data_IF_486769021302
#
_entry.id   IF_486769021302
#
_cell.length_a   1.000
_cell.length_b   1.000
_cell.length_c   1.000
_cell.angle_alpha   90.00
_cell.angle_beta   90.00
_cell.angle_gamma   90.00
#
_symmetry.space_group_name_H-M   'P 1'
#
loop_
_entity.id
_entity.type
_entity.pdbx_description
1 polymer ?
#
# COMPACT_ATOMS: atom_id res chain seq x y z
N UNK A 1 -4.64 9.71 -29.33
CA UNK A 1 -4.46 11.00 -29.91
C UNK A 1 -3.46 11.80 -29.27
N UNK A 2 -2.35 11.99 -29.72
CA UNK A 2 -1.05 12.28 -28.80
C UNK A 2 -1.46 14.01 -28.95
N UNK A 3 -2.37 14.61 -27.76
CA UNK A 3 -1.93 16.23 -27.35
C UNK A 3 -0.89 16.27 -26.43
N UNK A 4 -0.03 17.16 -26.80
CA UNK A 4 1.40 17.11 -26.07
C UNK A 4 0.20 17.99 -24.61
N UNK A 5 1.33 17.21 -23.34
CA UNK A 5 0.57 17.61 -22.37
C UNK A 5 0.96 18.73 -21.76
N UNK A 6 -0.53 19.57 -21.53
CA UNK A 6 -0.53 20.99 -20.97
C UNK A 6 0.89 21.13 -19.70
N UNK A 7 2.16 21.84 -19.92
CA UNK A 7 3.28 21.57 -18.78
C UNK A 7 2.75 22.30 -17.49
N UNK A 8 1.72 22.88 -17.15
CA UNK A 8 0.96 22.96 -15.88
C UNK A 8 0.04 22.07 -15.46
N UNK A 9 -0.51 20.81 -16.37
CA UNK A 9 -1.12 20.08 -15.67
C UNK A 9 0.04 18.65 -15.62
N UNK A 10 1.10 18.66 -15.46
CA UNK A 10 1.76 17.61 -15.32
C UNK A 10 1.61 16.94 -13.77
N UNK A 11 2.00 15.89 -13.43
CA UNK A 11 1.24 15.40 -12.05
C UNK A 11 2.76 14.80 -11.77
N UNK A 12 2.65 15.66 -10.47
CA UNK A 12 3.91 15.11 -9.36
C UNK A 12 3.66 15.18 -8.10
N UNK A 13 4.50 14.43 -7.49
CA UNK A 13 4.50 14.21 -6.11
C UNK A 13 5.71 15.34 -5.43
N UNK A 14 4.59 16.02 -4.67
CA UNK A 14 5.29 17.38 -3.60
C UNK A 14 5.58 16.91 -2.48
N UNK A 15 4.95 15.94 -1.55
CA UNK A 15 5.26 15.84 -0.16
C UNK A 15 4.71 14.36 -0.15
N UNK A 16 5.70 13.92 1.09
CA UNK A 16 5.39 12.59 1.56
C UNK A 16 5.28 12.25 3.48
N UNK A 17 4.77 11.54 3.91
CA UNK A 17 5.07 11.60 5.56
C UNK A 17 4.69 10.38 5.81
N UNK A 18 5.48 9.69 6.93
CA UNK A 18 5.24 8.83 7.68
C UNK A 18 5.46 8.64 8.78
N UNK A 19 4.44 7.66 9.66
CA UNK A 19 5.09 7.27 11.39
C UNK A 19 4.82 5.90 11.40
N UNK A 20 5.23 5.80 12.57
CA UNK A 20 5.31 4.10 13.43
C UNK A 20 4.56 4.76 14.84
N UNK A 21 3.86 3.59 15.57
CA UNK A 21 3.59 3.63 16.70
C UNK A 21 3.74 2.38 17.17
N UNK A 22 5.18 2.18 17.87
CA UNK A 22 6.48 0.83 18.39
C UNK A 22 5.05 0.52 19.69
N UNK A 23 4.71 0.57 20.28
CA UNK A 23 4.16 0.40 21.36
C UNK A 23 2.72 0.30 21.28
N UNK A 24 2.40 0.87 19.87
CA UNK A 24 0.78 0.34 19.86
C UNK A 24 -0.32 1.09 20.29
N UNK A 25 -0.07 2.20 20.64
CA UNK A 25 -0.89 3.61 21.90
C UNK A 25 -1.88 3.97 20.28
N UNK A 26 -1.34 4.17 19.25
CA UNK A 26 -1.66 5.33 18.33
C UNK A 26 -2.87 3.79 17.70
N UNK A 27 -3.66 4.50 17.37
CA UNK A 27 -5.46 3.74 16.20
C UNK A 27 -4.99 4.26 14.53
N UNK A 28 -4.88 3.76 13.92
CA UNK A 28 -5.52 3.47 12.86
C UNK A 28 -5.66 5.13 12.04
N UNK A 29 -6.90 5.57 12.70
CA UNK A 29 -7.06 7.19 12.07
C UNK A 29 -5.74 7.75 12.54
N UNK A 30 -5.52 7.56 14.06
CA UNK A 30 -4.74 8.54 14.39
C UNK A 30 -3.51 8.81 13.95
N UNK A 31 -2.88 7.55 13.19
CA UNK A 31 -1.54 7.07 12.62
C UNK A 31 -1.90 8.10 10.92
N UNK A 32 -2.69 7.60 10.45
CA UNK A 32 -2.97 8.30 9.45
C UNK A 32 -2.98 9.96 9.38
N UNK A 33 -3.79 10.64 10.13
CA UNK A 33 -3.80 12.33 10.81
C UNK A 33 -2.10 12.43 11.10
N UNK A 34 -1.09 12.06 11.84
CA UNK A 34 -0.27 12.37 11.72
C UNK A 34 0.67 11.96 10.33
N UNK A 35 0.80 10.85 9.47
CA UNK A 35 1.81 10.72 8.75
C UNK A 35 1.22 11.94 7.46
N UNK A 36 -0.58 12.05 7.21
CA UNK A 36 -1.15 13.33 6.13
C UNK A 36 -0.34 14.98 6.68
N UNK A 37 -0.31 14.84 8.57
CA UNK A 37 0.39 15.95 9.00
C UNK A 37 1.69 16.09 8.68
N UNK A 38 2.78 15.46 8.36
CA UNK A 38 4.01 15.53 8.12
C UNK A 38 3.75 15.64 6.88
N UNK A 39 3.35 15.29 5.93
CA UNK A 39 3.29 15.57 4.76
C UNK A 39 2.77 16.93 4.43
N UNK A 40 1.57 17.25 4.86
CA UNK A 40 0.82 18.61 3.96
C UNK A 40 1.65 20.28 5.32
N UNK A 41 2.68 19.95 6.34
CA UNK A 41 3.20 20.53 6.67
C UNK A 41 4.41 21.19 5.97
N UNK A 42 4.89 19.88 4.81
CA UNK A 42 5.88 20.84 3.98
C UNK A 42 6.02 21.62 3.33
N UNK A 43 5.01 22.18 3.07
CA UNK A 43 4.90 23.78 2.77
C UNK A 43 3.79 24.74 3.14
N UNK A 44 3.65 26.18 2.84
CA UNK A 44 2.77 26.60 3.81
C UNK A 44 1.72 26.68 2.71
N UNK A 45 0.19 26.88 2.66
CA UNK A 45 -0.65 26.33 1.66
C UNK A 45 -1.47 25.38 1.00
N UNK A 46 -0.10 24.09 1.27
CA UNK A 46 -0.22 22.88 0.56
C UNK A 46 -1.93 22.41 1.02
N UNK A 47 -2.19 22.63 2.11
CA UNK A 47 -3.36 21.83 2.98
C UNK A 47 -4.87 23.03 2.03
N UNK A 48 -4.68 23.87 1.61
CA UNK A 48 -5.66 25.04 1.05
C UNK A 48 -5.37 24.42 -0.69
N UNK A 49 -4.89 24.25 -1.19
CA UNK A 49 -4.35 23.18 -2.51
C UNK A 49 -5.49 21.94 -2.36
N UNK A 50 -5.45 21.46 -1.22
CA UNK A 50 -6.18 19.92 -1.68
C UNK A 50 -7.53 19.49 -1.89
N UNK A 51 -7.95 19.28 -3.10
CA UNK A 51 -9.16 19.06 -3.26
C UNK A 51 -9.91 17.90 -2.41
N UNK A 52 -9.04 16.47 -2.84
CA UNK A 52 -9.28 15.18 -2.54
C UNK A 52 -8.77 14.95 -0.92
N UNK A 53 -9.11 13.81 -0.46
CA UNK A 53 -8.76 12.98 0.35
C UNK A 53 -8.89 11.54 0.69
N UNK A 54 -8.21 10.79 -0.12
CA UNK A 54 -8.45 9.24 0.04
C UNK A 54 -8.02 8.64 0.53
N UNK A 55 -8.63 7.92 1.49
CA UNK A 55 -7.99 6.95 2.69
C UNK A 55 -7.71 5.67 2.27
N UNK A 56 -6.63 4.86 2.47
CA UNK A 56 -6.61 3.33 1.50
C UNK A 56 -7.06 2.35 2.59
N UNK A 57 -8.23 1.63 2.47
CA UNK A 57 -9.09 0.66 3.33
C UNK A 57 -7.96 -0.47 3.42
N UNK A 58 -8.04 -0.84 4.78
CA UNK A 58 -7.26 -1.68 5.31
C UNK A 58 -7.87 -2.89 6.15
N UNK A 59 -7.17 -3.87 6.21
CA UNK A 59 -8.15 -5.34 6.94
C UNK A 59 -8.44 -5.27 8.29
N UNK A 60 -7.32 -4.40 9.21
CA UNK A 60 -7.57 -3.84 10.60
C UNK A 60 -8.05 -2.85 11.13
N UNK A 61 -9.01 -2.09 9.75
CA UNK A 61 -9.75 -1.12 10.05
C UNK A 61 -10.99 -1.50 10.80
N UNK A 62 -11.08 -0.63 12.10
CA UNK A 62 -12.44 -0.49 12.83
C UNK A 62 -12.57 0.73 13.11
N UNK A 63 -14.01 0.74 12.59
CA UNK A 63 -14.40 2.28 12.61
C UNK A 63 -15.47 2.90 11.90
N UNK A 64 -16.19 3.72 11.82
CA UNK A 64 -17.10 4.22 11.29
C UNK A 64 -17.29 4.15 9.46
N UNK A 65 -17.71 4.58 9.01
CA UNK A 65 -18.44 4.56 7.79
C UNK A 65 -17.44 5.52 7.03
N UNK A 66 -16.80 6.73 7.81
CA UNK A 66 -16.36 7.68 7.13
C UNK A 66 -15.00 8.48 7.73
N UNK A 67 -13.82 6.95 7.51
CA UNK A 67 -12.56 7.41 7.67
C UNK A 67 -12.00 8.43 7.53
N UNK A 68 -12.17 8.81 6.01
CA UNK A 68 -11.68 10.13 4.73
C UNK A 68 -11.94 11.43 5.53
N UNK A 69 -13.20 11.59 5.83
CA UNK A 69 -14.48 12.54 6.44
C UNK A 69 -13.19 13.11 7.58
N UNK A 70 -13.69 11.99 8.60
CA UNK A 70 -12.69 12.06 10.04
C UNK A 70 -11.34 12.61 9.78
N UNK A 71 -10.32 11.82 9.27
CA UNK A 71 -9.40 12.14 8.77
C UNK A 71 -9.15 14.06 8.58
N UNK A 72 -10.09 14.14 7.50
CA UNK A 72 -9.71 15.41 6.73
C UNK A 72 -10.55 16.53 7.56
N UNK A 73 -11.52 16.02 8.52
CA UNK A 73 -11.93 17.49 9.43
C UNK A 73 -11.12 17.68 10.43
N UNK A 74 -9.98 16.37 10.98
CA UNK A 74 -8.62 16.70 11.96
C UNK A 74 -7.46 17.04 11.37
N UNK A 75 -7.51 17.40 9.99
CA UNK A 75 -6.51 17.75 9.26
C UNK A 75 -6.88 19.85 8.99
N UNK A 76 -7.82 19.75 9.13
CA UNK A 76 -8.36 21.05 9.02
C UNK A 76 -8.73 21.26 7.33
N UNK A 77 -8.75 20.29 6.63
CA UNK A 77 -9.29 19.83 4.90
C UNK A 77 -11.05 19.68 4.65
N UNK A 78 -11.70 20.34 5.44
CA UNK A 78 -13.25 20.07 5.51
C UNK A 78 -14.13 20.62 4.63
N UNK A 79 -13.19 21.42 3.30
CA UNK A 79 -13.70 21.28 2.28
C UNK A 79 -13.65 20.62 1.11
N UNK A 80 -12.53 19.92 0.87
CA UNK A 80 -11.98 18.58 0.44
C UNK A 80 -13.15 17.47 0.05
N UNK A 81 -13.04 16.94 -0.71
CA UNK A 81 -13.91 15.61 -1.36
C UNK A 81 -13.42 14.76 -0.34
N UNK A 82 -14.01 13.59 -0.39
CA UNK A 82 -13.25 12.43 0.86
C UNK A 82 -13.58 11.14 0.38
N UNK A 83 -13.48 10.12 -0.24
CA UNK A 83 -13.57 8.73 -0.45
C UNK A 83 -12.33 7.92 0.35
N UNK A 84 -13.02 6.41 0.30
CA UNK A 84 -12.40 5.39 1.00
C UNK A 84 -12.25 4.72 -0.26
N UNK A 85 -11.13 3.39 -0.01
CA UNK A 85 -11.19 2.52 -1.23
C UNK A 85 -11.77 0.80 -0.70
N UNK A 86 -11.74 0.28 -1.74
CA UNK A 86 -11.78 -1.34 -1.18
C UNK A 86 -10.61 -2.14 -1.09
N UNK A 87 -10.45 -2.80 -0.21
CA UNK A 87 -9.14 -3.32 0.02
C UNK A 87 -8.41 -4.07 -1.03
N UNK A 88 -7.25 -3.17 -1.16
CA UNK A 88 -6.47 -4.26 -2.23
C UNK A 88 -4.84 -3.82 -1.42
N UNK A 89 -3.40 -4.72 -1.83
CA UNK A 89 -2.66 -4.98 -1.78
C UNK A 89 -1.86 -3.09 -2.88
N UNK A 90 -2.19 -3.07 -3.43
CA UNK A 90 -1.69 -2.76 -5.05
C UNK A 90 -2.82 -1.27 -5.23
N UNK A 91 -3.62 -1.09 -4.07
CA UNK A 91 -4.36 0.53 -4.11
C UNK A 91 -3.70 1.89 -4.23
N UNK A 92 -2.54 2.20 -3.13
CA UNK A 92 -1.86 2.82 -2.95
C UNK A 92 -1.01 3.64 -4.60
N UNK A 93 -0.82 2.88 -4.96
CA UNK A 93 0.01 2.27 -6.74
C UNK A 93 -1.33 3.17 -7.16
N UNK A 94 -2.37 2.55 -7.54
CA UNK A 94 -3.60 2.94 -8.20
C UNK A 94 -4.12 4.32 -7.92
N UNK A 95 -4.17 4.40 -7.07
CA UNK A 95 -4.32 6.23 -6.54
C UNK A 95 -3.49 6.97 -7.19
N UNK A 96 -2.14 6.87 -7.36
CA UNK A 96 -1.43 7.86 -7.65
C UNK A 96 -1.60 7.77 -9.04
N UNK A 97 -1.64 6.50 -9.93
CA UNK A 97 -2.24 6.70 -11.68
C UNK A 97 -3.38 7.06 -11.59
N UNK A 98 -3.97 7.15 -10.62
CA UNK A 98 -5.86 8.06 -10.78
C UNK A 98 -5.40 9.48 -10.72
N UNK A 99 -4.91 10.04 -9.92
CA UNK A 99 -4.69 11.14 -9.92
C UNK A 99 -3.80 12.13 -10.61
N UNK A 100 -2.85 11.13 -10.91
CA UNK A 100 -2.39 11.34 -12.52
C UNK A 100 -2.84 11.90 -13.74
N UNK A 101 -3.39 10.81 -14.17
CA UNK A 101 -4.47 11.23 -15.23
C UNK A 101 -5.19 12.00 -14.99
N UNK A 102 -6.20 12.57 -13.64
CA UNK A 102 -7.32 13.29 -13.44
C UNK A 102 -6.50 15.09 -13.52
N UNK A 103 -4.89 15.21 -12.58
CA UNK A 103 -4.33 15.94 -12.63
C UNK A 103 -4.13 16.25 -14.28
N UNK A 104 -3.60 15.02 -14.91
CA UNK A 104 -3.29 15.92 -16.81
C UNK A 104 -4.68 15.69 -17.37
N UNK A 105 -5.74 15.71 -17.42
CA UNK A 105 -7.09 15.91 -17.45
C UNK A 105 -7.08 17.10 -17.41
N UNK A 106 -6.90 17.62 -16.06
CA UNK A 106 -7.49 18.73 -15.54
C UNK A 106 -8.99 18.92 -14.49
N UNK A 107 -9.34 17.51 -14.20
CA UNK A 107 -10.60 17.66 -13.41
C UNK A 107 -9.42 17.31 -11.91
N UNK A 108 -8.80 17.16 -10.99
CA UNK A 108 -8.44 17.33 -10.23
C UNK A 108 -6.62 18.45 -10.19
N UNK A 109 -6.67 19.35 -8.93
CA UNK A 109 -5.74 20.13 -8.94
C UNK A 109 -4.24 19.33 -8.11
N UNK A 110 -4.52 19.18 -6.36
CA UNK A 110 -3.84 18.77 -5.93
C UNK A 110 -4.91 17.17 -4.79
N UNK A 111 -4.12 16.18 -4.35
CA UNK A 111 -4.86 15.14 -3.74
C UNK A 111 -3.95 14.37 -2.97
N UNK A 112 -4.78 14.28 -1.57
CA UNK A 112 -3.64 13.59 -0.48
C UNK A 112 -4.22 12.21 -0.58
N UNK A 113 -3.35 11.06 -0.47
CA UNK A 113 -3.68 9.95 -0.02
C UNK A 113 -2.77 9.52 0.83
N UNK A 114 -3.61 8.97 2.17
CA UNK A 114 -2.91 8.18 3.14
C UNK A 114 -3.90 6.95 3.06
N UNK A 115 -3.01 6.37 4.07
CA UNK A 115 -2.98 4.88 4.44
C UNK A 115 -2.64 4.47 5.87
N UNK A 116 -3.20 3.85 6.66
CA UNK A 116 -3.33 3.67 8.23
C UNK A 116 -3.10 2.69 8.42
N UNK A 117 -2.51 1.47 9.15
CA UNK A 117 -2.74 0.09 9.76
C UNK A 117 -2.17 -0.35 10.63
N UNK A 118 -2.76 -1.03 11.63
CA UNK A 118 -2.35 -0.86 13.07
C UNK A 118 -3.20 -2.42 13.88
N UNK A 119 -2.77 -3.64 13.23
CA UNK A 119 -3.31 -4.96 13.40
C UNK A 119 -3.63 -5.23 14.80
N UNK A 120 -2.28 -4.60 15.94
CA UNK A 120 -2.58 -4.93 17.06
C UNK A 120 -3.22 -4.30 17.96
N UNK A 121 -3.42 -3.10 17.77
CA UNK A 121 -4.12 -2.43 18.62
C UNK A 121 -5.75 -2.69 18.60
N UNK A 122 -6.06 -3.28 17.60
CA UNK A 122 -7.51 -3.62 17.34
C UNK A 122 -7.77 -4.61 17.86
N UNK A 123 -6.58 -5.84 18.15
CA UNK A 123 -6.73 -6.99 19.06
C UNK A 123 -6.48 -6.51 19.96
N UNK A 124 -5.19 -6.21 20.80
CA UNK A 124 -5.60 -5.49 21.85
C UNK A 124 -6.89 -4.77 22.70
N UNK A 125 -7.89 -4.14 22.03
CA UNK A 125 -8.93 -3.66 22.55
C UNK A 125 -9.98 -4.75 22.36
N UNK A 126 -9.90 -5.98 21.80
CA UNK A 126 -10.80 -7.25 21.41
C UNK A 126 -10.60 -8.30 22.71
N UNK A 127 -9.32 -7.96 23.52
CA UNK A 127 -9.03 -9.05 24.37
C UNK A 127 -9.64 -8.37 25.59
N UNK A 128 -9.93 -6.86 26.21
CA UNK A 128 -10.61 -6.48 27.19
C UNK A 128 -11.93 -6.28 27.06
N UNK A 129 -12.52 -6.49 25.95
CA UNK A 129 -13.86 -6.55 26.02
C UNK A 129 -14.82 -7.19 25.31
N UNK A 130 -15.67 -8.01 25.73
CA UNK A 130 -16.79 -8.87 24.95
C UNK A 130 -17.12 -8.49 23.62
N UNK A 131 -16.72 -8.69 22.93
CA UNK A 131 -17.51 -8.36 21.10
C UNK A 131 -18.37 -8.50 21.24
N UNK A 132 -18.83 -6.94 21.31
CA UNK A 132 -20.45 -6.36 20.34
C UNK A 132 -19.97 -6.66 18.89
N UNK A 133 -20.29 -7.61 18.03
CA UNK A 133 -19.80 -7.15 16.75
C UNK A 133 -20.66 -6.12 16.01
N UNK A 134 -20.93 -4.83 16.72
CA UNK A 134 -21.85 -4.04 16.32
C UNK A 134 -21.51 -2.85 16.99
N UNK A 135 -21.22 -1.43 15.30
CA UNK A 135 -21.00 0.07 15.89
C UNK A 135 -19.84 0.51 16.98
N UNK A 136 -19.11 0.13 17.15
CA UNK A 136 -17.98 0.88 18.04
C UNK A 136 -17.33 1.63 17.07
N UNK A 137 -18.22 2.84 16.35
CA UNK A 137 -17.46 4.08 15.92
C UNK A 137 -17.45 5.22 17.06
N UNK A 138 -16.24 5.63 16.88
CA UNK A 138 -16.64 6.92 18.11
C UNK A 138 -17.50 8.09 17.68
N UNK A 139 -18.13 8.33 18.42
CA UNK A 139 -19.52 9.27 17.57
C UNK A 139 -19.19 10.73 16.64
N UNK A 140 -17.83 10.67 15.94
CA UNK A 140 -17.97 11.58 14.60
C UNK A 140 -18.93 12.41 14.09
N UNK A 141 -18.96 13.51 14.12
CA UNK A 141 -20.16 14.03 13.73
C UNK A 141 -21.08 13.72 12.23
N UNK A 142 -22.18 13.68 12.37
CA UNK A 142 -23.10 13.08 11.72
C UNK A 142 -22.80 13.41 9.80
N UNK A 143 -22.88 12.74 9.82
CA UNK A 143 -22.62 13.01 8.49
C UNK A 143 -22.54 11.57 7.02
N UNK A 144 -22.72 11.81 5.93
CA UNK A 144 -23.06 10.66 4.95
C UNK A 144 -21.68 10.44 4.97
N UNK A 145 -21.70 8.41 4.51
CA UNK A 145 -20.42 7.43 4.43
C UNK A 145 -19.77 8.35 3.61
N UNK A 146 -18.36 7.82 3.43
CA UNK A 146 -17.11 7.76 2.39
C UNK A 146 -17.45 7.65 1.35
N UNK A 147 -17.46 8.20 -0.10
CA UNK A 147 -17.86 7.05 -0.91
C UNK A 147 -16.28 5.75 -1.07
N UNK A 148 -17.05 5.10 -1.90
CA UNK A 148 -15.82 3.90 -2.00
C UNK A 148 -15.60 3.90 -3.55
N UNK A 149 -14.17 3.62 -3.42
CA UNK A 149 -13.54 3.90 -4.80
C UNK A 149 -13.09 2.57 -5.30
N UNK A 150 -13.37 1.66 -6.09
CA UNK A 150 -13.16 0.29 -6.20
C UNK A 150 -14.24 -0.55 -6.05
N UNK A 151 -14.39 -2.02 -6.48
CA UNK A 151 -15.23 -2.52 -6.29
C UNK A 151 -14.96 -3.66 -5.46
N UNK A 152 -16.15 -4.30 -4.80
CA UNK A 152 -15.82 -5.55 -3.80
C UNK A 152 -15.72 -6.70 -5.10
N UNK A 153 -14.97 -7.32 -4.20
CA UNK A 153 -14.83 -9.08 -4.85
C UNK A 153 -14.36 -9.60 -3.94
N UNK A 154 -15.26 -10.89 -3.86
CA UNK A 154 -14.84 -12.50 -2.76
C UNK A 154 -13.08 -12.59 -2.97
N UNK A 155 -12.71 -13.00 -2.44
CA UNK A 155 -10.96 -12.97 -2.28
C UNK A 155 -10.43 -13.80 -2.34
N UNK A 156 -11.57 -15.23 -2.45
CA UNK A 156 -11.33 -16.56 -2.61
C UNK A 156 -12.35 -17.02 -3.46
N UNK A 157 -12.36 -18.07 -4.25
CA UNK A 157 -13.61 -18.69 -4.69
C UNK A 157 -13.97 -20.15 -3.81
N UNK A 158 -14.95 -20.43 -3.89
CA UNK A 158 -15.38 -21.47 -3.06
C UNK A 158 -14.69 -22.51 -3.32
N UNK A 159 -14.18 -22.80 -4.47
CA UNK A 159 -13.06 -23.83 -4.48
C UNK A 159 -11.66 -23.76 -3.34
N UNK A 160 -11.36 -22.46 -3.53
CA UNK A 160 -9.93 -22.20 -2.58
C UNK A 160 -10.59 -22.35 -1.54
N UNK A 161 -11.54 -21.99 -0.73
CA UNK A 161 -11.95 -21.98 0.41
C UNK A 161 -11.86 -23.46 0.80
N UNK A 162 -12.87 -24.24 0.15
CA UNK A 162 -12.94 -25.54 0.74
C UNK A 162 -11.63 -26.43 0.65
N UNK A 163 -10.77 -25.69 0.08
CA UNK A 163 -9.22 -26.26 -0.03
C UNK A 163 -8.29 -25.99 1.20
N UNK A 164 -8.88 -25.43 1.73
CA UNK A 164 -8.19 -24.61 2.63
C UNK A 164 -6.78 -23.26 2.42
N UNK A 165 -7.32 -22.67 1.47
CA UNK A 165 -6.48 -21.40 0.68
C UNK A 165 -6.91 -20.35 1.31
N UNK A 166 -6.77 -20.69 2.99
CA UNK A 166 -7.55 -19.14 3.38
C UNK A 166 -6.94 -18.08 4.24
N UNK A 167 -5.16 -17.85 3.63
CA UNK A 167 -4.85 -16.80 4.10
C UNK A 167 -3.23 -16.84 3.38
N UNK A 168 -2.24 -15.73 2.89
CA UNK A 168 -1.12 -15.57 1.66
C UNK A 168 -0.20 -16.95 2.24
N UNK A 169 -0.38 -17.22 3.70
CA UNK A 169 0.74 -18.31 3.61
C UNK A 169 0.19 -19.18 3.03
N UNK A 170 -0.76 -20.12 3.12
CA UNK A 170 -1.57 -21.30 2.36
C UNK A 170 -1.59 -21.07 0.68
N UNK A 171 -1.46 -19.66 0.01
CA UNK A 171 -1.34 -19.55 -0.98
C UNK A 171 -0.27 -19.33 -1.65
N UNK A 172 0.94 -18.48 -0.94
CA UNK A 172 1.95 -17.86 -1.71
C UNK A 172 2.94 -19.32 -1.96
N UNK A 173 3.07 -20.32 -1.15
CA UNK A 173 4.14 -21.43 -1.49
C UNK A 173 3.54 -22.04 -3.01
N UNK A 174 2.44 -21.89 -3.47
CA UNK A 174 2.12 -22.80 -4.20
C UNK A 174 3.02 -22.11 -5.75
N UNK A 175 2.78 -20.64 -5.76
CA UNK A 175 3.69 -19.74 -6.35
C UNK A 175 5.35 -20.39 -6.60
N UNK A 176 5.79 -20.41 -5.44
CA UNK A 176 7.08 -20.73 -5.20
C UNK A 176 6.97 -21.78 -5.23
N UNK A 177 6.25 -22.95 -5.51
CA UNK A 177 6.67 -24.31 -5.85
C UNK A 177 6.74 -24.49 -7.41
N UNK A 178 5.91 -24.03 -7.66
CA UNK A 178 6.51 -23.80 -9.63
C UNK A 178 7.39 -23.21 -9.90
N UNK A 179 7.93 -22.23 -9.00
CA UNK A 179 9.14 -20.78 -9.89
C UNK A 179 10.13 -22.44 -9.64
N UNK A 180 10.06 -23.26 -8.26
CA UNK A 180 11.55 -23.98 -7.83
C UNK A 180 11.06 -24.61 -8.90
N UNK A 181 10.17 -25.55 -9.19
CA UNK A 181 10.52 -26.86 -10.39
C UNK A 181 11.10 -26.08 -11.43
N UNK A 182 10.38 -24.87 -12.19
CA UNK A 182 10.92 -24.51 -13.65
C UNK A 182 12.24 -23.95 -12.90
N UNK A 183 12.93 -23.59 -12.05
CA UNK A 183 14.59 -23.21 -12.21
C UNK A 183 15.50 -24.82 -11.59
N UNK A 184 14.32 -25.76 -11.70
CA UNK A 184 15.22 -27.32 -10.86
C UNK A 184 15.51 -26.93 -9.30
N UNK A 185 15.04 -26.56 -9.17
CA UNK A 185 14.94 -25.90 -7.36
C UNK A 185 14.28 -27.12 -6.53
N UNK A 186 15.15 -27.31 -5.20
CA UNK A 186 14.44 -28.51 -4.03
C UNK A 186 14.08 -26.89 -3.32
N UNK A 187 13.31 -27.02 -2.39
CA UNK A 187 12.06 -26.43 -1.93
C UNK A 187 13.16 -25.66 -0.61
N UNK A 188 14.26 -26.48 -0.48
CA UNK A 188 15.45 -25.95 0.42
C UNK A 188 16.33 -24.82 -0.19
N UNK A 189 16.28 -25.12 -1.75
CA UNK A 189 17.46 -24.23 -2.53
C UNK A 189 16.88 -22.98 -2.70
N UNK A 190 15.46 -23.17 -3.03
CA UNK A 190 14.55 -22.24 -3.22
C UNK A 190 14.58 -21.49 -1.96
N UNK A 191 14.43 -21.86 -0.64
CA UNK A 191 14.44 -21.34 0.63
C UNK A 191 15.80 -19.91 0.39
N UNK A 192 16.71 -20.89 0.09
CA UNK A 192 18.21 -20.18 0.08
C UNK A 192 17.99 -18.87 -0.81
N UNK A 193 17.16 -19.02 -2.35
CA UNK A 193 17.50 -17.95 -2.71
C UNK A 193 16.42 -17.12 -2.26
N UNK A 194 15.16 -17.29 -1.84
CA UNK A 194 14.51 -16.21 -1.14
C UNK A 194 15.46 -15.94 0.37
N UNK A 195 16.12 -16.11 0.88
CA UNK A 195 17.01 -15.53 1.97
C UNK A 195 18.29 -14.75 1.43
N UNK A 196 18.37 -15.26 0.09
CA UNK A 196 19.68 -14.03 -0.82
C UNK A 196 18.79 -12.43 -0.80
N UNK A 197 17.85 -12.88 -1.45
CA UNK A 197 17.03 -11.56 -1.61
C UNK A 197 16.33 -10.83 -0.62
N UNK A 198 15.95 -11.51 0.18
CA UNK A 198 15.63 -10.48 1.62
C UNK A 198 16.77 -10.10 2.39
N UNK A 199 18.04 -11.12 2.42
CA UNK A 199 19.32 -10.66 2.97
C UNK A 199 19.52 -8.85 2.59
N UNK A 200 19.64 -8.85 1.46
CA UNK A 200 19.25 -7.40 0.44
C UNK A 200 18.58 -6.29 1.61
N UNK A 201 17.19 -6.52 1.35
CA UNK A 201 15.95 -6.15 1.73
C UNK A 201 16.83 -5.86 3.48
N UNK A 202 17.23 -6.69 3.92
CA UNK A 202 17.04 -6.24 5.27
C UNK A 202 18.75 -5.24 5.48
N UNK A 203 19.39 -5.29 4.78
CA UNK A 203 20.86 -4.40 4.80
C UNK A 203 19.93 -2.95 4.48
N UNK A 204 18.90 -3.15 3.60
CA UNK A 204 18.56 -1.42 3.68
C UNK A 204 17.65 -1.29 4.78
N UNK A 205 16.74 -2.11 5.47
CA UNK A 205 15.93 -2.19 6.51
C UNK A 205 16.99 -1.21 7.58
N UNK A 206 18.37 -1.83 8.01
CA UNK A 206 19.08 -1.60 8.92
C UNK A 206 19.44 0.04 8.94
N UNK A 207 19.50 0.29 7.94
CA UNK A 207 19.71 2.06 7.61
C UNK A 207 18.31 3.23 7.84
N UNK A 208 17.10 2.68 7.95
CA UNK A 208 16.15 2.96 7.39
C UNK A 208 15.49 3.63 9.13
N UNK A 209 15.34 4.63 9.45
CA UNK A 209 14.62 5.09 10.76
C UNK A 209 13.50 4.13 10.83
N UNK A 210 12.45 4.36 9.81
CA UNK A 210 11.15 3.58 10.12
C UNK A 210 11.02 2.46 9.35
N UNK A 211 12.16 1.32 9.47
CA UNK A 211 11.56 0.16 9.27
C UNK A 211 11.13 -0.36 10.52
N UNK A 212 11.04 -1.56 11.11
CA UNK A 212 10.00 -2.35 11.91
C UNK A 212 11.05 -2.98 12.54
N UNK A 213 11.65 -3.62 11.79
CA UNK A 213 12.94 -4.46 12.18
C UNK A 213 14.48 -3.78 11.53
N UNK A 214 15.36 -3.30 12.42
CA UNK A 214 16.77 -2.56 11.45
C UNK A 214 17.86 -3.62 12.39
N UNK A 215 17.71 -5.10 11.95
CA UNK A 215 18.59 -5.96 12.15
C UNK A 215 19.13 -6.28 10.82
N UNK A 216 20.11 -6.61 10.50
CA UNK A 216 21.29 -7.31 9.49
C UNK A 216 21.01 -8.34 9.84
N UNK A 217 20.60 -9.19 8.59
CA UNK A 217 20.26 -10.60 8.47
C UNK A 217 20.76 -10.95 7.32
N UNK A 218 22.14 -12.01 7.51
CA UNK A 218 22.60 -12.87 6.67
C UNK A 218 21.32 -14.03 6.33
N UNK A 219 21.64 -13.91 4.28
CA UNK A 219 21.02 -15.17 3.83
C UNK A 219 20.67 -16.29 4.63
N UNK A 220 21.46 -17.16 5.22
CA UNK A 220 21.47 -18.71 6.32
C UNK A 220 20.57 -18.00 7.23
N UNK A 221 20.49 -16.79 7.91
CA UNK A 221 19.76 -16.55 9.31
C UNK A 221 18.67 -16.61 8.95
N UNK A 222 18.01 -15.84 8.05
CA UNK A 222 16.95 -15.80 6.65
C UNK A 222 16.41 -17.01 6.58
N UNK A 223 17.14 -18.17 6.05
CA UNK A 223 16.66 -19.45 5.12
C UNK A 223 16.63 -20.53 6.46
N UNK A 224 17.61 -20.59 7.36
CA UNK A 224 17.24 -21.74 8.02
C UNK A 224 16.51 -21.55 9.06
N UNK A 225 15.57 -23.19 9.68
CA UNK A 225 14.66 -23.04 10.31
C UNK A 225 15.51 -23.46 11.59
N UNK A 226 15.12 -22.44 12.68
CA UNK A 226 14.99 -22.27 13.86
C UNK A 226 14.26 -21.97 14.80
N UNK A 227 14.27 -22.45 16.49
CA UNK A 227 13.18 -22.16 17.62
C UNK A 227 12.70 -20.51 17.33
N UNK A 228 13.39 -19.59 16.86
CA UNK A 228 13.08 -18.28 16.62
C UNK A 228 12.45 -18.10 15.05
N UNK A 229 12.96 -19.02 14.00
CA UNK A 229 13.05 -18.87 13.07
C UNK A 229 12.40 -19.65 12.25
N UNK A 230 10.80 -20.33 12.89
CA UNK A 230 10.21 -21.73 12.72
C UNK A 230 9.84 -21.29 10.76
N UNK A 231 9.84 -23.06 10.70
CA UNK A 231 9.19 -22.84 9.46
C UNK A 231 7.51 -22.76 9.62
N UNK A 232 6.61 -21.39 8.58
CA UNK A 232 5.64 -21.87 8.54
C UNK A 232 4.81 -22.31 7.36
N UNK A 233 4.91 -21.96 6.24
CA UNK A 233 4.92 -22.84 5.53
C UNK A 233 5.97 -23.33 3.97
N UNK A 234 6.30 -24.25 4.05
CA UNK A 234 7.16 -24.55 2.98
C UNK A 234 6.94 -24.02 1.17
N UNK A 235 8.16 -22.94 1.36
CA UNK A 235 9.71 -22.70 1.52
C UNK A 235 9.65 -21.80 2.99
N UNK A 236 8.56 -21.09 3.13
CA UNK A 236 8.84 -19.81 4.20
C UNK A 236 9.26 -20.72 5.65
N UNK A 237 10.11 -19.62 5.80
CA UNK A 237 10.72 -19.37 7.50
C UNK A 237 9.77 -18.04 8.10
N UNK A 238 9.60 -17.86 9.63
CA UNK A 238 8.50 -16.45 9.81
C UNK A 238 9.67 -15.34 9.42
N UNK A 239 10.86 -15.41 9.34
CA UNK A 239 11.82 -14.22 8.69
C UNK A 239 11.53 -14.23 7.61
N UNK A 240 10.96 -14.34 6.44
CA UNK A 240 10.19 -14.76 5.11
C UNK A 240 8.58 -14.00 4.96
N UNK A 241 7.97 -14.08 6.20
CA UNK A 241 6.79 -13.37 6.16
C UNK A 241 6.44 -12.45 6.96
N UNK A 242 5.35 -11.99 6.47
CA UNK A 242 4.77 -10.23 6.35
C UNK A 242 4.35 -10.47 7.84
N UNK A 243 4.99 -9.26 8.43
CA UNK A 243 5.14 -8.66 10.06
C UNK A 243 3.77 -8.36 10.37
N UNK A 244 2.42 -8.84 10.80
CA UNK A 244 1.63 -8.20 11.10
C UNK A 244 1.20 -7.52 12.57
N UNK A 245 2.40 -7.37 13.28
CA UNK A 245 2.45 -6.98 14.46
C UNK A 245 2.60 -5.14 14.54
N UNK A 246 2.66 -5.36 13.08
CA UNK A 246 3.30 -3.11 12.74
C UNK A 246 2.25 -2.38 13.16
N UNK A 247 2.73 -1.01 13.26
CA UNK A 247 1.23 -0.13 13.58
C UNK A 247 1.94 1.12 12.60
N UNK A 248 1.49 1.77 11.70
CA UNK A 248 2.63 2.93 10.70
C UNK A 248 1.24 3.18 9.86
N UNK A 249 1.75 4.52 9.33
CA UNK A 249 0.86 4.81 8.02
C UNK A 249 1.83 5.80 7.33
N UNK A 250 1.29 5.95 6.63
CA UNK A 250 1.88 6.53 5.13
C UNK A 250 1.33 7.26 4.38
N UNK A 251 1.62 8.65 4.32
CA UNK A 251 0.84 9.79 3.11
C UNK A 251 1.64 10.14 2.32
N UNK A 252 0.85 10.72 1.20
CA UNK A 252 1.29 11.87 0.23
C UNK A 252 0.63 12.44 -0.41
N UNK A 253 1.01 13.85 -1.34
CA UNK A 253 0.61 14.87 -1.55
C UNK A 253 0.83 14.39 -3.26
N UNK A 254 -0.20 14.21 -4.31
CA UNK A 254 0.19 14.59 -5.85
C UNK A 254 -0.60 15.82 -5.86
N UNK A 255 -0.14 16.66 -6.83
CA UNK A 255 -0.83 17.99 -7.36
C UNK A 255 -0.21 17.93 -8.83
N UNK A 256 -0.33 18.71 -9.45
CA UNK A 256 0.00 19.30 -10.56
C UNK A 256 0.91 20.31 -10.77
N UNK A 257 1.94 20.03 -11.58
CA UNK A 257 3.12 21.16 -11.59
C UNK A 257 3.02 22.86 -11.44
N UNK A 258 1.86 23.37 -12.00
CA UNK A 258 1.28 24.48 -11.60
C UNK A 258 1.04 25.20 -10.05
N UNK A 259 0.52 24.02 -9.32
CA UNK A 259 0.63 24.13 -7.84
C UNK A 259 1.34 23.95 -7.58
N UNK A 260 2.39 23.10 -7.82
CA UNK A 260 3.71 22.96 -7.15
C UNK A 260 4.79 24.19 -7.19
N UNK A 261 4.58 24.24 -8.67
CA UNK A 261 5.67 26.14 -8.33
C UNK A 261 4.71 27.23 -7.97
N UNK A 262 3.80 27.04 -7.63
CA UNK A 262 3.02 28.47 -6.92
C UNK A 262 3.25 28.53 -5.48
N UNK A 263 3.36 26.79 -4.62
CA UNK A 263 3.87 27.03 -3.67
C UNK A 263 5.29 26.37 -3.50
N UNK A 264 5.96 27.33 -4.25
CA UNK A 264 7.75 26.93 -4.38
C UNK A 264 8.45 25.07 -4.10
N UNK A 265 7.24 24.72 -4.19
CA UNK A 265 7.55 23.17 -4.28
C UNK A 265 8.49 22.11 -5.16
N UNK A 266 8.46 23.09 -6.76
CA UNK A 266 8.76 22.42 -7.70
C UNK A 266 10.50 21.91 -7.96
N UNK A 267 11.37 22.50 -6.63
CA UNK A 267 12.69 21.72 -6.70
C UNK A 267 13.06 20.52 -6.15
N UNK A 268 11.80 19.80 -5.20
CA UNK A 268 12.07 18.62 -4.81
C UNK A 268 11.02 17.54 -5.45
N UNK A 269 10.11 18.35 -6.44
CA UNK A 269 8.91 17.61 -6.96
C UNK A 269 9.48 16.17 -7.81
N UNK A 270 8.71 15.24 -7.25
CA UNK A 270 9.46 14.02 -8.26
C UNK A 270 7.42 13.79 -9.44
N UNK A 271 8.39 13.94 -10.51
CA UNK A 271 6.95 13.24 -11.71
C UNK A 271 6.62 12.47 -11.66
N UNK A 272 5.58 12.25 -11.82
CA UNK A 272 4.78 11.07 -12.47
C UNK A 272 4.93 11.14 -13.76
N UNK A 273 5.95 9.77 -14.37
CA UNK A 273 6.55 9.70 -15.75
C UNK A 273 5.58 9.10 -16.91
N UNK A 274 4.84 7.86 -16.00
CA UNK A 274 4.03 7.27 -16.53
C UNK A 274 3.74 6.22 -15.17
N UNK A 275 2.21 5.74 -15.57
CA UNK A 275 1.67 4.78 -14.73
C UNK A 275 0.83 3.72 -15.15
N UNK A 276 0.92 2.75 -14.87
CA UNK A 276 -0.31 1.51 -15.55
C UNK A 276 -0.62 0.51 -14.42
N UNK A 277 -1.84 0.06 -15.12
CA UNK A 277 -2.13 -0.83 -14.15
C UNK A 277 -3.16 -2.18 -14.63
N UNK A 278 -3.04 -3.49 -14.47
CA UNK A 278 -3.58 -4.41 -14.71
C UNK A 278 -3.93 -5.79 -14.29
N UNK A 279 -4.92 -6.22 -14.16
CA UNK A 279 -5.97 -7.34 -13.39
C UNK A 279 -5.08 -8.50 -13.45
N UNK A 280 -4.68 -9.45 -12.64
CA UNK A 280 -4.49 -10.85 -12.98
C UNK A 280 -5.82 -11.58 -13.12
N UNK A 281 -5.65 -13.06 -13.81
CA UNK A 281 -6.83 -13.53 -13.33
C UNK A 281 -7.41 -13.66 -11.82
N UNK A 282 -8.24 -13.41 -11.66
CA UNK A 282 -8.56 -12.89 -10.23
C UNK A 282 -8.43 -13.87 -9.20
N UNK A 283 -8.90 -15.85 -9.32
CA UNK A 283 -8.55 -16.57 -8.37
C UNK A 283 -7.36 -17.35 -8.99
N UNK A 284 -6.50 -17.27 -7.88
CA UNK A 284 -5.09 -18.13 -8.23
C UNK A 284 -5.47 -20.00 -8.81
N UNK A 285 -6.22 -20.74 -8.41
CA UNK A 285 -7.02 -21.43 -8.83
C UNK A 285 -7.16 -21.89 -10.69
N UNK A 286 -7.61 -20.98 -11.24
CA UNK A 286 -8.06 -20.40 -12.08
C UNK A 286 -7.15 -19.50 -13.26
N UNK A 287 -5.69 -19.97 -12.56
CA UNK A 287 -4.72 -18.70 -13.48
C UNK A 287 -4.11 -19.90 -14.43
N UNK A 288 -4.06 -19.60 -15.51
CA UNK A 288 -3.19 -21.28 -16.36
C UNK A 288 -1.87 -21.71 -16.10
N UNK A 289 -1.14 -20.84 -15.67
CA UNK A 289 -0.09 -20.43 -15.08
C UNK A 289 0.68 -19.64 -13.90
N UNK A 290 0.85 -20.40 -12.67
CA UNK A 290 1.24 -19.91 -11.61
C UNK A 290 2.52 -18.91 -10.99
N UNK A 291 3.46 -19.32 -12.21
CA UNK A 291 4.67 -19.41 -12.31
C UNK A 291 4.84 -17.89 -13.14
N UNK A 292 3.97 -17.03 -13.55
CA UNK A 292 3.90 -15.70 -14.09
C UNK A 292 2.75 -14.99 -13.98
N UNK A 293 3.38 -13.76 -13.74
CA UNK A 293 2.26 -12.45 -13.49
C UNK A 293 2.18 -11.93 -14.65
N UNK A 294 0.98 -12.32 -15.52
CA UNK A 294 0.65 -11.59 -16.34
C UNK A 294 0.11 -10.39 -16.60
N UNK A 295 -0.64 -9.76 -15.56
CA UNK A 295 -1.10 -8.55 -15.55
C UNK A 295 0.10 -7.67 -14.73
N UNK A 296 1.24 -8.14 -14.25
CA UNK A 296 2.61 -7.35 -13.96
C UNK A 296 2.89 -6.82 -14.92
N UNK A 297 3.30 -8.44 -16.09
CA UNK A 297 3.93 -7.87 -17.66
C UNK A 297 3.18 -6.79 -18.64
N UNK A 298 1.84 -7.01 -18.25
CA UNK A 298 1.14 -5.74 -19.25
C UNK A 298 1.49 -4.85 -18.42
N UNK A 299 1.24 -4.76 -17.28
CA UNK A 299 1.29 -2.82 -16.57
C UNK A 299 2.85 -2.41 -16.66
N UNK A 300 3.67 -3.55 -16.51
CA UNK A 300 5.25 -3.04 -16.86
C UNK A 300 5.23 -2.26 -18.33
N UNK A 301 4.94 -3.32 -19.41
CA UNK A 301 4.94 -2.97 -20.72
C UNK A 301 3.96 -1.74 -21.28
N UNK A 302 2.97 -1.89 -20.51
CA UNK A 302 2.59 -0.20 -20.57
C UNK A 302 2.81 0.95 -19.92
N UNK A 303 3.64 1.08 -18.88
CA UNK A 303 3.74 1.76 -18.12
C UNK A 303 5.59 1.94 -18.92
N UNK A 304 6.42 1.42 -19.08
CA UNK A 304 7.55 1.80 -19.89
C UNK A 304 7.58 2.11 -21.33
N UNK A 305 6.52 1.46 -21.37
CA UNK A 305 6.19 1.92 -23.57
C UNK A 305 5.81 3.66 -23.09
N UNK A 306 4.93 3.63 -22.45
CA UNK A 306 4.32 5.15 -22.13
C UNK A 306 5.70 5.88 -21.94
N UNK A 307 6.30 5.94 -21.08
CA UNK A 307 7.32 6.71 -20.82
C UNK A 307 8.58 6.70 -21.37
N UNK A 308 8.19 6.00 -22.42
CA UNK A 308 9.89 5.53 -23.67
C UNK A 308 11.17 5.15 -23.06
N UNK A 309 10.94 4.23 -22.22
CA UNK A 309 12.39 3.70 -21.57
C UNK A 309 11.61 2.48 -21.64
N UNK A 310 13.01 1.46 -21.09
CA UNK A 310 12.97 -0.10 -20.91
C UNK A 310 13.85 -0.10 -19.59
N UNK A 311 13.36 -1.82 -19.17
CA UNK A 311 13.56 -2.36 -17.87
C UNK A 311 15.76 -2.13 -17.71
N UNK A 312 16.35 -2.08 -18.96
CA UNK A 312 17.36 -1.96 -18.74
C UNK A 312 17.66 -0.15 -18.23
N UNK A 313 17.08 0.59 -18.19
CA UNK A 313 16.79 1.83 -18.14
C UNK A 313 16.58 2.37 -17.00
N UNK A 314 16.19 1.78 -16.41
CA UNK A 314 15.03 1.81 -15.06
C UNK A 314 15.84 1.10 -13.36
#
# INVERSE_FOLDING_TARGET
MSGALDPERVPVVVAAGQCESRDHSLEPLELAVLAASEALDSAPGLRRAIERVTMVNVLARRGGDRPAADAAARLGLGGAATETTTIGGSTPQLLVERAAGQIAAGELSATLVVGADSVRSGRLRVAGRAVDAGTGGSAGEAGPPDEVYGTYRQDLSDGERAAGLLTPLCVYPLFESVLAKRSGRTPAEQRGEIGRLLALFSEVAAGNPHAWFRERLSAEQIATPSADNRLVAEPYTKRMVAFLGGAQAAALVVTSLAVARRLGLEGGAMFVWAAASAEDVWYPVERPDLGRAAGLELALEAALGAAGTSTDEV
#
